data_IF_183680589306
#
_entry.id   IF_183680589306
#
_cell.length_a   1.000
_cell.length_b   1.000
_cell.length_c   1.000
_cell.angle_alpha   90.00
_cell.angle_beta   90.00
_cell.angle_gamma   90.00
#
_symmetry.space_group_name_H-M   'P 1'
#
loop_
_entity.id
_entity.type
_entity.pdbx_description
1 polymer ?
#
# COMPACT_ATOMS: atom_id res chain seq x y z
N UNK A 1 44.44 36.27 34.09
CA UNK A 1 43.20 35.71 35.36
C UNK A 1 42.77 34.38 35.67
N UNK A 2 43.64 33.39 36.37
CA UNK A 2 43.07 31.92 36.50
C UNK A 2 41.77 31.59 36.62
N UNK A 3 40.25 30.63 36.09
CA UNK A 3 39.40 30.60 36.85
C UNK A 3 39.51 30.34 38.14
N UNK A 4 40.69 29.41 38.99
CA UNK A 4 40.50 29.08 40.16
C UNK A 4 40.87 30.41 41.54
N UNK A 5 41.37 31.21 40.58
CA UNK A 5 42.18 32.95 41.68
C UNK A 5 40.52 33.17 41.44
N UNK A 6 39.48 33.77 40.41
CA UNK A 6 38.22 34.14 40.47
C UNK A 6 37.58 33.62 41.62
N UNK A 7 37.51 32.08 41.67
CA UNK A 7 36.60 31.29 42.70
C UNK A 7 36.71 31.03 43.84
N UNK A 8 38.40 31.33 44.35
CA UNK A 8 38.76 31.39 45.03
C UNK A 8 38.59 32.67 46.03
N UNK A 9 38.66 33.62 45.46
CA UNK A 9 38.30 35.05 45.93
C UNK A 9 37.43 35.51 46.11
N UNK A 10 36.04 35.31 45.22
CA UNK A 10 34.53 35.09 45.18
C UNK A 10 33.92 33.67 45.41
N UNK A 11 33.79 33.34 46.81
CA UNK A 11 33.37 31.64 46.73
C UNK A 11 31.68 31.81 47.05
N UNK A 12 30.89 33.14 47.13
CA UNK A 12 29.40 33.06 46.72
C UNK A 12 29.17 32.83 45.12
N UNK A 13 29.94 33.43 44.46
CA UNK A 13 29.91 33.27 43.07
C UNK A 13 30.27 31.65 42.45
N UNK A 14 31.08 30.91 42.85
CA UNK A 14 31.35 29.57 42.93
C UNK A 14 30.78 29.05 43.08
N UNK A 15 29.42 29.28 44.30
CA UNK A 15 28.39 28.20 44.57
C UNK A 15 27.62 28.58 43.75
N UNK A 16 26.87 30.05 43.71
CA UNK A 16 25.72 30.29 43.12
C UNK A 16 26.12 29.76 41.49
N UNK A 17 27.26 29.56 40.67
CA UNK A 17 27.57 28.71 39.74
C UNK A 17 27.11 27.25 39.27
N UNK A 18 27.32 27.16 40.81
CA UNK A 18 27.68 25.56 40.96
C UNK A 18 26.06 25.36 40.88
N UNK A 19 25.43 25.49 41.86
CA UNK A 19 23.77 25.87 42.02
C UNK A 19 23.34 25.62 40.36
N UNK A 20 23.45 26.83 39.50
CA UNK A 20 23.12 26.64 38.36
C UNK A 20 23.34 25.28 37.73
N UNK A 21 24.42 25.11 37.69
CA UNK A 21 24.86 23.76 37.02
C UNK A 21 23.90 22.71 37.44
N UNK A 22 23.64 22.68 38.96
CA UNK A 22 22.80 21.57 39.12
C UNK A 22 20.98 21.69 38.43
N UNK A 23 20.90 22.89 38.78
CA UNK A 23 19.47 22.99 38.36
C UNK A 23 19.26 22.71 36.77
N UNK A 24 20.18 23.11 36.30
CA UNK A 24 20.12 22.88 34.98
C UNK A 24 20.34 21.48 34.48
N UNK A 25 21.16 20.82 35.32
CA UNK A 25 21.66 19.50 35.32
C UNK A 25 19.94 18.71 35.39
N UNK A 26 19.18 18.94 36.69
CA UNK A 26 17.60 18.07 37.07
C UNK A 26 16.76 18.56 35.53
N UNK A 27 16.73 19.92 35.55
CA UNK A 27 16.10 20.29 33.92
C UNK A 27 16.40 19.33 33.08
N UNK A 28 17.57 19.39 32.57
CA UNK A 28 18.02 18.52 30.96
C UNK A 28 17.69 17.24 31.56
N UNK A 29 17.76 16.33 32.59
CA UNK A 29 17.83 15.55 32.91
C UNK A 29 16.12 14.89 32.98
N UNK A 30 15.19 15.92 33.38
CA UNK A 30 13.88 16.10 33.27
C UNK A 30 13.05 15.71 31.72
N UNK A 31 14.40 16.96 31.15
CA UNK A 31 13.79 16.67 29.35
C UNK A 31 14.17 15.51 29.04
N UNK A 32 15.57 14.76 28.92
CA UNK A 32 16.19 13.84 28.33
C UNK A 32 15.05 12.96 27.71
N UNK A 33 14.63 12.55 26.41
CA UNK A 33 14.05 11.76 25.85
C UNK A 33 14.87 10.56 26.28
N UNK A 34 14.17 9.16 27.05
CA UNK A 34 14.81 7.99 26.82
C UNK A 34 14.11 7.00 25.40
N UNK A 35 14.74 6.92 24.82
CA UNK A 35 14.71 5.63 23.80
C UNK A 35 15.59 4.21 23.83
N UNK A 36 14.33 3.29 23.58
CA UNK A 36 15.36 1.90 23.90
C UNK A 36 16.12 1.27 23.08
N UNK A 37 16.36 2.21 21.44
CA UNK A 37 17.52 1.96 20.85
C UNK A 37 17.76 3.57 19.83
N UNK A 38 19.24 3.23 20.04
CA UNK A 38 19.82 4.21 19.14
C UNK A 38 18.66 4.27 17.63
N UNK A 39 18.44 5.68 17.10
CA UNK A 39 18.10 5.93 15.88
C UNK A 39 19.01 5.65 15.56
N UNK A 40 19.13 4.50 14.27
CA UNK A 40 19.90 4.26 13.41
C UNK A 40 19.12 4.15 11.74
N UNK A 41 19.07 4.65 11.39
CA UNK A 41 18.50 4.27 10.12
C UNK A 41 19.21 3.62 9.02
N UNK A 42 19.03 2.16 8.96
CA UNK A 42 19.55 1.44 8.08
C UNK A 42 19.76 2.34 6.47
N UNK A 43 20.45 2.07 5.68
CA UNK A 43 20.97 2.47 4.40
C UNK A 43 20.14 1.55 3.68
N UNK A 44 19.16 1.33 3.85
CA UNK A 44 18.66 0.22 2.85
C UNK A 44 16.87 1.11 2.40
N UNK A 45 16.61 0.86 0.81
CA UNK A 45 15.83 1.28 0.24
C UNK A 45 14.96 -0.12 -0.63
N UNK A 46 13.76 -0.20 0.08
CA UNK A 46 13.00 -1.22 -0.59
C UNK A 46 11.91 -0.90 -1.73
N UNK A 47 12.42 -1.98 -2.45
CA UNK A 47 11.21 -1.60 -4.02
C UNK A 47 10.12 -2.59 -3.90
N UNK A 48 8.52 -2.62 -3.60
CA UNK A 48 8.23 -3.69 -3.72
C UNK A 48 6.90 -3.46 -5.17
N UNK A 49 6.59 -4.22 -5.10
CA UNK A 49 5.70 -4.81 -6.53
C UNK A 49 4.56 -5.87 -6.47
N UNK A 50 3.64 -5.23 -6.61
CA UNK A 50 2.56 -6.61 -6.62
C UNK A 50 1.89 -7.04 -8.13
N UNK A 51 2.08 -8.08 -8.51
CA UNK A 51 1.60 -9.38 -9.59
C UNK A 51 0.44 -10.15 -9.46
N UNK A 52 -0.60 -10.24 -8.91
CA UNK A 52 -1.83 -11.06 -8.45
C UNK A 52 -2.10 -12.00 -9.81
N UNK A 53 -1.83 -13.18 -9.37
CA UNK A 53 -1.99 -14.75 -10.21
C UNK A 53 -0.63 -14.93 -10.85
N UNK A 54 0.43 -14.57 -11.07
CA UNK A 54 1.71 -14.56 -11.81
C UNK A 54 2.61 -15.76 -10.16
N UNK A 55 3.30 -16.44 -11.27
CA UNK A 55 4.07 -17.66 -10.15
C UNK A 55 5.41 -16.95 -9.86
N UNK A 56 5.83 -17.37 -9.39
CA UNK A 56 7.30 -16.85 -8.65
C UNK A 56 8.45 -16.57 -9.51
N UNK A 57 8.26 -18.02 -10.53
CA UNK A 57 9.05 -17.72 -11.93
C UNK A 57 8.96 -16.42 -13.05
N UNK A 58 7.65 -16.72 -13.42
CA UNK A 58 7.00 -14.96 -14.25
C UNK A 58 7.12 -13.71 -13.10
N UNK A 59 7.34 -13.91 -11.95
CA UNK A 59 7.63 -12.41 -11.01
C UNK A 59 9.32 -12.48 -11.68
N UNK A 60 9.92 -13.59 -11.00
CA UNK A 60 11.56 -13.02 -11.20
C UNK A 60 11.99 -12.89 -12.80
N UNK A 61 11.78 -13.28 -13.74
CA UNK A 61 12.01 -12.94 -15.24
C UNK A 61 11.45 -11.34 -15.40
N UNK A 62 9.92 -11.60 -15.61
CA UNK A 62 9.17 -10.26 -16.23
C UNK A 62 9.01 -8.92 -15.15
N UNK A 63 9.56 -9.09 -13.90
CA UNK A 63 9.43 -7.82 -12.31
C UNK A 63 10.57 -7.84 -11.80
N UNK A 64 11.36 -9.17 -11.12
CA UNK A 64 12.64 -8.53 -10.70
C UNK A 64 13.54 -8.62 -11.40
N UNK A 65 14.08 -8.78 -12.14
CA UNK A 65 15.46 -8.97 -13.21
C UNK A 65 15.32 -7.64 -13.66
N UNK A 66 14.20 -7.26 -14.29
CA UNK A 66 14.00 -5.88 -15.41
C UNK A 66 14.09 -5.15 -14.28
N UNK A 67 13.70 -5.03 -12.84
CA UNK A 67 13.85 -4.12 -11.98
C UNK A 67 15.43 -4.22 -11.20
N UNK A 68 15.97 -4.95 -11.30
CA UNK A 68 17.03 -4.89 -10.25
C UNK A 68 18.16 -4.81 -11.11
N UNK A 69 18.13 -4.71 -12.96
CA UNK A 69 19.28 -4.68 -13.99
C UNK A 69 19.00 -3.03 -13.92
N UNK A 70 18.17 -2.77 -13.48
CA UNK A 70 17.91 -0.99 -13.69
C UNK A 70 18.57 0.07 -11.77
N UNK A 71 18.14 -0.64 -11.55
CA UNK A 71 18.34 -0.27 -9.70
C UNK A 71 20.28 -0.39 -10.12
N UNK A 72 20.56 -1.73 -10.38
CA UNK A 72 22.40 -1.89 -10.01
C UNK A 72 23.29 -0.83 -10.65
N UNK A 73 22.78 0.15 -11.79
CA UNK A 73 23.25 1.12 -12.11
C UNK A 73 23.15 2.40 -11.08
N UNK A 74 22.85 1.90 -9.94
CA UNK A 74 22.70 3.30 -8.61
C UNK A 74 24.47 3.55 -8.48
N UNK A 75 24.96 4.55 -8.11
CA UNK A 75 25.93 4.47 -7.26
C UNK A 75 26.06 4.52 -5.53
N UNK A 76 27.13 3.83 -5.02
CA UNK A 76 26.73 3.80 -3.45
C UNK A 76 26.07 2.94 -2.92
N UNK A 77 25.76 1.30 -4.23
CA UNK A 77 25.05 0.48 -3.28
C UNK A 77 26.05 -0.88 -2.96
N UNK A 78 25.53 -1.42 -1.91
CA UNK A 78 26.55 -2.37 -1.18
C UNK A 78 25.79 -3.17 -1.69
N UNK A 79 25.09 -3.68 -1.18
CA UNK A 79 24.42 -5.11 -1.69
C UNK A 79 22.89 -5.19 -2.19
N UNK A 80 21.96 -5.85 -3.24
CA UNK A 80 20.81 -6.18 -3.36
C UNK A 80 20.49 -7.18 -3.10
N UNK A 81 19.46 -7.23 -2.28
CA UNK A 81 18.70 -8.52 -2.15
C UNK A 81 17.07 -8.73 -2.78
N UNK A 82 16.97 -10.28 -3.26
CA UNK A 82 15.89 -9.85 -4.18
C UNK A 82 14.62 -10.75 -3.74
N UNK A 83 13.69 -11.02 -3.48
CA UNK A 83 12.79 -12.24 -3.15
C UNK A 83 11.41 -12.15 -4.41
N UNK A 84 11.32 -13.17 -5.40
CA UNK A 84 10.02 -13.39 -5.77
C UNK A 84 9.55 -14.46 -5.27
N UNK A 85 7.96 -14.33 -5.07
CA UNK A 85 7.27 -15.03 -4.55
C UNK A 85 5.80 -14.93 -5.41
N UNK A 86 4.82 -15.69 -4.80
CA UNK A 86 3.40 -15.85 -6.12
C UNK A 86 2.84 -14.80 -5.80
N UNK A 87 2.57 -13.80 -7.02
CA UNK A 87 1.66 -12.54 -6.69
C UNK A 87 2.80 -11.65 -6.52
N UNK A 88 3.84 -11.30 -5.68
CA UNK A 88 4.40 -10.40 -5.54
C UNK A 88 6.30 -10.39 -5.29
N UNK A 89 6.97 -9.41 -5.87
CA UNK A 89 7.77 -9.45 -5.82
C UNK A 89 8.95 -8.13 -4.66
N UNK A 90 9.92 -8.00 -3.72
CA UNK A 90 10.56 -7.86 -3.18
C UNK A 90 12.26 -7.44 -3.23
N UNK A 91 12.58 -5.82 -3.59
CA UNK A 91 14.07 -5.78 -3.77
C UNK A 91 14.00 -5.04 -3.09
N UNK A 92 15.39 -5.39 -2.24
CA UNK A 92 15.94 -4.31 -0.88
C UNK A 92 17.45 -3.89 -1.48
N UNK A 93 17.57 -2.89 -1.66
CA UNK A 93 19.01 -2.23 -1.92
C UNK A 93 19.43 -1.75 -0.60
N UNK A 94 20.67 -2.03 -0.30
CA UNK A 94 21.70 -1.96 0.83
C UNK A 94 22.29 -0.68 0.67
N UNK A 95 22.88 0.35 1.03
CA UNK A 95 23.60 1.34 0.42
C UNK A 95 24.67 1.44 1.67
N UNK A 96 26.11 2.17 1.04
CA UNK A 96 27.23 2.25 2.16
C UNK A 96 26.61 3.51 2.93
N UNK A 97 27.82 3.11 4.10
CA UNK A 97 27.56 4.07 5.14
C UNK A 97 27.63 5.70 4.40
N UNK A 98 26.75 6.52 4.91
CA UNK A 98 27.37 8.46 4.55
C UNK A 98 26.89 8.42 3.31
N UNK A 99 25.50 7.87 2.72
CA UNK A 99 25.17 8.25 1.40
C UNK A 99 24.11 8.89 1.80
N UNK A 100 23.56 9.88 1.36
CA UNK A 100 22.16 10.35 1.41
C UNK A 100 21.21 9.33 1.11
N UNK A 101 19.93 9.44 1.91
CA UNK A 101 19.39 8.15 1.52
C UNK A 101 17.93 8.65 1.12
N UNK A 102 17.83 10.26 0.71
CA UNK A 102 16.79 10.92 0.02
C UNK A 102 17.46 11.04 -1.24
N UNK A 103 18.58 10.81 -1.45
CA UNK A 103 19.22 11.26 -2.69
C UNK A 103 19.30 9.74 -3.55
N UNK A 104 19.39 9.02 -2.65
CA UNK A 104 19.35 7.66 -2.72
C UNK A 104 18.25 7.29 -3.32
N UNK A 105 16.86 7.08 -2.61
CA UNK A 105 15.63 6.85 -2.78
C UNK A 105 15.06 7.35 -4.15
N UNK A 106 15.29 8.86 -4.30
CA UNK A 106 15.05 9.51 -5.73
C UNK A 106 15.90 8.71 -6.62
N UNK A 107 17.04 8.57 -6.48
CA UNK A 107 17.36 8.30 -7.73
C UNK A 107 16.77 6.25 -8.02
N UNK A 108 16.51 5.60 -6.95
CA UNK A 108 15.54 4.45 -6.91
C UNK A 108 14.81 4.69 -7.84
N UNK A 109 13.92 5.55 -7.42
CA UNK A 109 12.52 6.02 -8.40
C UNK A 109 12.86 6.27 -9.31
N UNK A 110 13.75 6.66 -9.61
CA UNK A 110 13.76 7.53 -10.70
C UNK A 110 14.44 6.33 -12.37
N UNK A 111 15.18 5.45 -11.67
CA UNK A 111 15.54 4.09 -12.26
C UNK A 111 14.30 2.66 -12.40
N UNK A 112 13.70 3.21 -11.51
CA UNK A 112 12.53 1.92 -11.24
C UNK A 112 11.15 2.58 -12.33
N UNK A 113 10.96 3.79 -12.12
CA UNK A 113 10.00 4.34 -12.84
C UNK A 113 10.80 4.67 -14.50
N UNK A 114 11.67 4.35 -15.00
CA UNK A 114 12.13 4.13 -16.14
C UNK A 114 11.93 2.87 -16.99
N UNK A 115 12.34 1.90 -15.75
CA UNK A 115 12.28 0.41 -15.83
C UNK A 115 10.74 -0.15 -16.16
N UNK A 116 9.75 0.77 -15.54
CA UNK A 116 8.06 0.24 -15.62
C UNK A 116 7.41 0.15 -17.40
N UNK A 117 8.54 0.95 -17.85
CA UNK A 117 8.34 0.02 -19.67
C UNK A 117 8.71 -1.44 -19.78
N UNK A 118 9.42 -1.86 -19.29
CA UNK A 118 10.19 -3.25 -19.36
C UNK A 118 8.58 -4.18 -18.54
N UNK A 119 8.09 -3.69 -18.03
CA UNK A 119 7.15 -4.50 -16.82
C UNK A 119 6.04 -4.59 -18.01
N UNK A 120 5.58 -6.27 -17.19
CA UNK A 120 4.19 -6.06 -18.11
C UNK A 120 3.12 -5.15 -17.68
N UNK A 121 2.16 -4.71 -18.99
CA UNK A 121 0.95 -3.60 -19.06
C UNK A 121 -0.27 -3.79 -18.45
N UNK A 122 0.11 -5.12 -17.53
CA UNK A 122 -1.87 -5.16 -16.92
C UNK A 122 -1.17 -5.51 -15.47
N UNK A 123 0.23 -4.51 -14.87
CA UNK A 123 0.48 -4.41 -13.30
C UNK A 123 -0.41 -3.23 -13.29
N UNK A 124 -1.42 -4.20 -12.18
CA UNK A 124 -2.17 -3.32 -11.33
C UNK A 124 -1.75 -1.70 -10.82
N UNK A 125 -0.81 -2.20 -10.02
CA UNK A 125 -0.17 -0.74 -9.23
C UNK A 125 1.43 -0.87 -9.53
N UNK A 126 2.15 0.24 -10.02
CA UNK A 126 3.40 1.06 -10.05
C UNK A 126 4.48 0.65 -8.93
N UNK A 127 5.74 -0.11 -9.02
CA UNK A 127 6.83 -0.39 -8.03
C UNK A 127 6.34 0.85 -7.27
N UNK A 128 6.27 0.26 -6.02
CA UNK A 128 6.68 1.17 -4.52
C UNK A 128 7.77 1.24 -4.23
N UNK A 129 8.67 2.25 -3.80
CA UNK A 129 9.92 2.85 -3.41
C UNK A 129 9.29 3.59 -1.97
N UNK A 130 10.17 2.69 -1.24
CA UNK A 130 9.96 2.81 0.56
C UNK A 130 11.74 2.88 1.16
N UNK A 131 11.64 3.61 2.06
CA UNK A 131 12.77 4.01 2.74
C UNK A 131 12.92 3.01 3.81
N UNK A 132 13.48 2.33 4.32
CA UNK A 132 13.62 1.64 5.28
C UNK A 132 13.22 2.54 6.15
N UNK A 133 12.71 1.90 7.26
CA UNK A 133 12.48 2.97 8.61
C UNK A 133 12.78 2.10 9.57
N UNK A 134 13.68 2.34 10.34
CA UNK A 134 14.20 2.28 11.80
C UNK A 134 13.08 2.15 13.07
N UNK A 135 12.08 3.13 12.79
CA UNK A 135 11.16 3.44 13.77
C UNK A 135 9.56 2.76 13.04
N UNK A 136 9.70 2.32 12.21
CA UNK A 136 8.35 1.78 11.28
C UNK A 136 8.03 0.51 12.22
N UNK A 137 8.23 0.33 13.42
CA UNK A 137 7.94 -0.55 14.33
C UNK A 137 6.11 0.06 14.81
N UNK A 138 5.49 -0.92 14.64
CA UNK A 138 4.19 -0.94 15.22
C UNK A 138 4.10 -0.51 17.00
N UNK A 139 3.88 1.19 16.97
CA UNK A 139 3.88 1.80 18.76
C UNK A 139 2.54 1.20 19.20
N UNK A 140 1.60 0.65 18.07
CA UNK A 140 -0.06 0.43 18.96
C UNK A 140 -0.15 -0.85 17.87
N UNK A 141 -0.20 -2.29 18.52
CA UNK A 141 -1.23 -3.47 18.04
C UNK A 141 -2.37 -3.91 18.55
N UNK A 142 -3.40 -3.92 17.62
CA UNK A 142 -4.61 -4.31 18.45
C UNK A 142 -5.38 -4.96 17.28
N UNK A 143 -6.18 -5.73 17.81
CA UNK A 143 -7.09 -6.72 17.39
C UNK A 143 -8.33 -6.32 17.45
N UNK A 144 -9.03 -6.56 16.35
CA UNK A 144 -10.31 -6.02 16.15
C UNK A 144 -11.52 -7.04 16.15
N UNK A 145 -12.17 -7.74 17.03
CA UNK A 145 -12.67 -8.83 17.03
C UNK A 145 -14.90 -8.14 17.02
N UNK A 146 -15.28 -9.19 16.44
CA UNK A 146 -17.00 -9.18 16.94
C UNK A 146 -17.52 -10.23 16.82
N UNK A 147 -18.22 -10.74 17.89
CA UNK A 147 -18.96 -11.97 17.64
C UNK A 147 -20.96 -11.84 16.73
N UNK A 148 -20.79 -10.60 16.58
CA UNK A 148 -22.20 -10.82 15.18
C UNK A 148 -21.49 -10.50 13.77
N UNK A 149 -20.39 -9.74 13.79
CA UNK A 149 -20.08 -9.40 12.41
C UNK A 149 -19.04 -10.29 12.38
N UNK A 150 -19.32 -10.62 10.78
CA UNK A 150 -18.37 -11.49 10.06
C UNK A 150 -16.99 -10.61 9.78
N UNK A 151 -15.80 -11.56 8.93
CA UNK A 151 -14.83 -11.26 8.63
C UNK A 151 -14.37 -9.86 8.09
N UNK A 152 -15.13 -10.21 6.59
CA UNK A 152 -15.29 -8.67 5.61
C UNK A 152 -16.12 -7.68 6.48
N UNK A 153 -17.46 -7.83 7.45
CA UNK A 153 -17.80 -6.46 7.63
C UNK A 153 -17.28 -5.96 8.71
N UNK A 154 -16.19 -7.36 9.22
CA UNK A 154 -14.66 -6.21 10.57
C UNK A 154 -14.04 -5.62 9.66
N UNK A 155 -13.31 -5.93 8.75
CA UNK A 155 -12.64 -5.46 7.82
C UNK A 155 -13.03 -4.57 7.05
N UNK A 156 -14.59 -4.05 6.88
CA UNK A 156 -15.08 -2.87 6.26
C UNK A 156 -15.43 -1.76 7.58
N UNK A 157 -15.17 -2.11 8.64
CA UNK A 157 -15.39 -1.18 9.57
C UNK A 157 -14.22 -0.85 10.16
N UNK A 158 -12.71 -1.81 10.42
CA UNK A 158 -11.71 -1.13 10.49
C UNK A 158 -10.93 -0.01 9.32
N UNK A 159 -11.71 -0.22 8.09
CA UNK A 159 -10.90 0.77 7.00
C UNK A 159 -11.82 1.75 7.04
N UNK A 160 -13.12 1.33 7.15
CA UNK A 160 -13.98 3.02 7.00
C UNK A 160 -13.77 3.60 8.44
N UNK A 161 -13.65 3.34 9.26
CA UNK A 161 -14.11 3.81 11.17
C UNK A 161 -12.84 4.00 11.60
N UNK A 162 -12.03 3.11 12.14
CA UNK A 162 -11.05 2.83 12.36
C UNK A 162 -9.54 3.54 12.26
N UNK A 163 -8.81 3.34 10.87
CA UNK A 163 -8.13 3.63 10.38
C UNK A 163 -8.66 5.39 9.77
N UNK A 164 -9.65 5.79 9.70
CA UNK A 164 -10.23 7.17 9.20
C UNK A 164 -10.11 7.85 10.41
N UNK A 165 -10.58 7.27 11.53
CA UNK A 165 -10.16 8.10 12.60
C UNK A 165 -8.72 8.26 13.16
N UNK A 166 -7.82 6.90 13.35
CA UNK A 166 -6.88 6.90 13.98
C UNK A 166 -5.53 7.73 13.01
N UNK A 167 -5.93 7.96 11.81
CA UNK A 167 -5.05 8.74 10.95
C UNK A 167 -4.78 10.18 10.83
N UNK A 168 -5.95 10.58 11.92
CA UNK A 168 -6.70 12.28 12.07
C UNK A 168 -5.27 12.34 12.85
N UNK A 169 -4.51 11.47 14.26
CA UNK A 169 -4.45 11.83 15.13
C UNK A 169 -2.83 12.58 14.89
N UNK A 170 -2.18 13.30 15.56
CA UNK A 170 -0.75 13.77 15.27
C UNK A 170 -0.27 13.16 15.81
N UNK A 171 0.93 12.87 14.61
CA UNK A 171 2.47 12.00 14.74
C UNK A 171 2.00 10.55 14.61
N UNK A 172 0.71 10.18 14.07
CA UNK A 172 0.65 8.58 13.12
C UNK A 172 1.64 8.75 11.66
N UNK A 173 1.86 8.22 11.33
CA UNK A 173 3.13 7.80 10.02
C UNK A 173 1.85 7.04 9.16
N UNK A 174 1.63 5.84 9.66
CA UNK A 174 1.05 5.02 8.80
C UNK A 174 0.18 3.89 9.73
N UNK A 175 -1.27 3.30 8.99
CA UNK A 175 -2.04 2.39 10.07
C UNK A 175 -2.21 1.22 8.77
N UNK A 176 -1.33 -0.10 9.49
CA UNK A 176 -1.50 -1.36 8.38
C UNK A 176 -2.82 -2.47 9.27
N UNK A 177 -3.82 -2.87 8.33
CA UNK A 177 -4.12 -3.77 9.09
C UNK A 177 -4.19 -5.19 8.41
N UNK A 178 -3.75 -6.36 9.09
CA UNK A 178 -3.32 -7.22 8.81
C UNK A 178 -4.44 -8.47 8.72
N UNK A 179 -4.32 -9.00 7.84
CA UNK A 179 -5.43 -10.54 7.44
C UNK A 179 -6.88 -9.71 7.13
N UNK A 180 -6.79 -8.62 6.89
CA UNK A 180 -7.77 -7.85 5.75
C UNK A 180 -8.39 -8.83 4.57
N UNK A 181 -9.94 -8.46 4.64
CA UNK A 181 -10.30 -9.40 3.70
C UNK A 181 -11.35 -8.40 3.11
N UNK A 182 -10.80 -8.12 1.97
CA UNK A 182 -11.99 -7.08 0.60
C UNK A 182 -12.69 -7.37 0.18
N UNK A 183 -14.10 -7.03 -0.09
CA UNK A 183 -14.91 -7.18 -0.66
C UNK A 183 -14.81 -7.46 -2.41
N UNK A 184 -14.75 -8.38 -3.17
CA UNK A 184 -14.74 -8.40 -4.43
C UNK A 184 -16.25 -9.13 -5.42
N UNK A 185 -16.25 -8.42 -6.51
CA UNK A 185 -17.63 -9.17 -7.28
C UNK A 185 -16.42 -10.44 -8.07
N UNK A 186 -16.66 -11.48 -7.85
CA UNK A 186 -16.24 -12.90 -8.16
C UNK A 186 -17.04 -13.56 -9.42
N UNK A 187 -16.22 -13.61 -10.50
CA UNK A 187 -17.30 -13.89 -11.90
C UNK A 187 -16.53 -15.17 -11.88
N UNK A 188 -17.46 -16.23 -11.89
CA UNK A 188 -17.66 -18.25 -11.95
C UNK A 188 -17.85 -18.05 -13.59
N UNK A 189 -16.80 -18.71 -14.35
CA UNK A 189 -17.26 -18.51 -16.12
C UNK A 189 -17.61 -20.17 -16.02
N UNK A 190 -18.63 -20.60 -16.92
CA UNK A 190 -18.86 -21.90 -17.25
C UNK A 190 -18.63 -22.29 -18.78
N UNK A 191 -17.45 -23.05 -18.45
CA UNK A 191 -16.55 -23.06 -20.01
C UNK A 191 -17.57 -23.82 -20.88
N UNK A 192 -18.55 -24.65 -20.56
CA UNK A 192 -19.74 -25.34 -21.59
C UNK A 192 -20.29 -24.19 -22.24
N UNK A 193 -21.11 -23.71 -21.44
CA UNK A 193 -21.54 -22.32 -21.75
C UNK A 193 -20.98 -21.38 -22.71
N UNK A 194 -19.55 -21.09 -22.36
CA UNK A 194 -18.90 -20.23 -23.62
C UNK A 194 -19.25 -20.63 -24.26
N UNK A 195 -18.76 -22.13 -24.39
CA UNK A 195 -18.36 -22.68 -25.81
C UNK A 195 -19.61 -22.62 -26.70
N UNK A 196 -20.78 -23.12 -25.88
CA UNK A 196 -22.30 -23.26 -26.94
C UNK A 196 -22.52 -21.56 -27.00
N UNK A 197 -22.01 -20.57 -26.65
CA UNK A 197 -22.46 -19.44 -27.41
C UNK A 197 -21.27 -18.58 -28.16
N UNK A 198 -20.45 -19.19 -28.44
CA UNK A 198 -19.19 -18.80 -28.79
C UNK A 198 -18.33 -17.20 -28.01
N UNK A 199 -18.27 -17.52 -27.17
CA UNK A 199 -18.04 -16.48 -26.23
C UNK A 199 -16.51 -16.96 -26.12
N UNK A 200 -15.55 -15.75 -25.66
CA UNK A 200 -14.22 -15.91 -25.02
C UNK A 200 -14.42 -15.37 -23.53
N UNK A 201 -13.19 -16.05 -22.66
CA UNK A 201 -12.91 -15.15 -21.08
C UNK A 201 -12.55 -13.67 -21.50
N UNK A 202 -11.78 -13.59 -22.49
CA UNK A 202 -11.41 -11.92 -23.24
C UNK A 202 -12.93 -11.27 -23.21
N UNK A 203 -13.54 -12.08 -23.97
CA UNK A 203 -14.79 -11.45 -24.51
C UNK A 203 -15.55 -10.42 -23.32
N UNK A 204 -15.65 -11.40 -22.46
CA UNK A 204 -16.27 -10.93 -20.62
C UNK A 204 -15.30 -9.96 -20.26
N UNK A 205 -13.83 -10.50 -20.24
CA UNK A 205 -12.96 -9.09 -19.91
C UNK A 205 -13.42 -7.76 -20.41
N UNK A 206 -13.34 -8.21 -21.78
CA UNK A 206 -13.54 -6.57 -22.68
C UNK A 206 -15.03 -5.91 -22.45
N UNK A 207 -16.07 -7.03 -22.24
CA UNK A 207 -17.43 -6.25 -21.64
C UNK A 207 -17.21 -5.78 -20.46
N UNK A 208 -16.67 -6.02 -19.48
CA UNK A 208 -16.60 -5.75 -18.23
C UNK A 208 -15.96 -4.22 -18.36
N UNK A 209 -14.76 -3.99 -18.90
CA UNK A 209 -13.76 -3.20 -19.33
C UNK A 209 -14.63 -1.58 -19.54
N UNK A 210 -15.69 -2.23 -20.77
CA UNK A 210 -16.28 -1.02 -21.38
C UNK A 210 -17.68 -0.45 -20.51
N UNK A 211 -18.22 -1.64 -20.28
CA UNK A 211 -19.45 -1.75 -19.43
C UNK A 211 -19.34 -0.94 -17.86
N UNK A 212 -18.40 -1.28 -17.43
CA UNK A 212 -18.33 -0.94 -15.30
C UNK A 212 -17.44 0.71 -15.57
N UNK A 213 -17.64 1.60 -16.88
CA UNK A 213 -16.64 3.15 -16.43
C UNK A 213 -18.18 4.19 -16.26
N UNK A 214 -17.52 4.95 -15.22
CA UNK A 214 -18.10 6.09 -15.43
C UNK A 214 -17.86 7.01 -16.35
N UNK A 215 -17.94 7.26 -17.09
CA UNK A 215 -18.14 8.48 -18.46
C UNK A 215 -18.36 10.40 -17.83
N UNK A 216 -17.85 11.24 -17.86
CA UNK A 216 -18.05 12.43 -17.49
C UNK A 216 -19.00 12.96 -18.51
N UNK A 217 -20.23 12.85 -18.81
CA UNK A 217 -21.55 13.02 -19.54
C UNK A 217 -21.55 14.76 -19.91
N UNK A 218 -20.51 15.78 -19.70
CA UNK A 218 -20.69 17.32 -19.74
C UNK A 218 -21.91 17.75 -19.18
N UNK A 219 -22.27 19.54 -19.68
CA UNK A 219 -23.30 20.19 -19.50
C UNK A 219 -23.79 20.64 -20.09
N UNK A 220 -25.41 20.59 -19.75
CA UNK A 220 -26.20 21.40 -20.75
C UNK A 220 -26.37 22.86 -20.08
N UNK A 221 -25.83 23.47 -20.71
CA UNK A 221 -26.13 24.96 -20.46
C UNK A 221 -27.39 26.20 -21.30
N UNK A 222 -28.35 26.13 -20.17
CA UNK A 222 -29.17 27.52 -21.29
C UNK A 222 -29.11 28.62 -21.03
N UNK A 223 -29.80 29.79 -21.32
CA UNK A 223 -29.58 31.33 -20.75
C UNK A 223 -29.27 31.36 -19.43
N UNK A 224 -30.18 30.69 -18.19
CA UNK A 224 -29.82 31.05 -17.41
C UNK A 224 -29.64 29.84 -16.17
N UNK A 225 -29.49 28.64 -16.54
CA UNK A 225 -29.47 27.47 -16.01
C UNK A 225 -28.49 26.59 -16.65
N UNK A 226 -27.85 25.99 -16.22
CA UNK A 226 -26.76 24.62 -16.15
C UNK A 226 -26.82 23.44 -15.29
N UNK A 227 -27.18 22.54 -16.08
CA UNK A 227 -27.46 20.78 -15.54
C UNK A 227 -26.34 20.21 -15.98
N UNK A 228 -25.40 20.14 -15.26
CA UNK A 228 -24.70 18.77 -15.24
C UNK A 228 -25.16 17.24 -15.32
N UNK A 229 -24.99 16.54 -16.62
CA UNK A 229 -25.09 15.06 -16.71
C UNK A 229 -24.80 14.21 -16.45
N UNK A 230 -25.00 13.23 -15.34
CA UNK A 230 -24.17 12.04 -14.72
C UNK A 230 -25.17 10.85 -15.57
N UNK A 231 -23.93 9.87 -16.03
CA UNK A 231 -24.45 8.72 -16.22
C UNK A 231 -23.48 7.73 -15.30
N UNK A 232 -24.95 7.08 -14.84
CA UNK A 232 -24.26 5.97 -14.17
C UNK A 232 -24.03 4.64 -14.47
N UNK A 233 -22.49 4.40 -15.20
CA UNK A 233 -22.02 3.44 -15.74
C UNK A 233 -21.15 2.75 -14.62
N UNK A 234 -21.07 2.42 -13.37
CA UNK A 234 -20.22 1.54 -12.52
C UNK A 234 -21.81 0.42 -11.56
N UNK A 235 -21.22 -0.77 -11.89
CA UNK A 235 -22.05 -1.53 -11.62
C UNK A 235 -21.24 -1.98 -10.09
N UNK A 236 -22.23 -1.94 -9.08
CA UNK A 236 -22.41 -1.93 -7.95
C UNK A 236 -22.71 -3.48 -6.91
N UNK A 237 -23.94 -3.81 -7.96
CA UNK A 237 -24.42 -5.47 -6.96
C UNK A 237 -24.55 -6.19 -8.36
N UNK A 238 -24.55 -7.65 -7.62
CA UNK A 238 -24.49 -8.91 -8.21
C UNK A 238 -25.25 -8.99 -9.04
N UNK A 239 -26.90 -8.85 -9.15
CA UNK A 239 -27.59 -8.57 -10.03
C UNK A 239 -27.39 -7.69 -11.45
N UNK A 240 -26.59 -6.52 -11.04
CA UNK A 240 -26.27 -5.69 -12.07
C UNK A 240 -24.97 -6.55 -13.19
N UNK A 241 -24.15 -6.68 -12.15
CA UNK A 241 -23.38 -7.55 -13.20
C UNK A 241 -23.86 -9.15 -13.77
N UNK A 242 -24.49 -9.68 -13.02
CA UNK A 242 -25.38 -10.65 -14.10
C UNK A 242 -25.95 -10.42 -15.26
N UNK A 243 -26.80 -9.22 -15.18
CA UNK A 243 -27.37 -9.04 -16.35
C UNK A 243 -26.34 -8.32 -17.25
N UNK A 244 -25.31 -7.95 -16.96
CA UNK A 244 -24.48 -7.29 -17.98
C UNK A 244 -23.87 -8.52 -19.78
N UNK A 245 -24.48 -7.34 -20.39
CA UNK A 245 -24.64 -7.99 -21.76
C UNK A 245 -22.75 -8.12 -22.15
N UNK A 246 -22.82 -9.08 -22.69
CA UNK A 246 -21.16 -9.88 -22.77
C UNK A 246 -20.98 -9.61 -24.32
N UNK A 247 -21.85 -10.21 -25.37
CA UNK A 247 -21.98 -9.96 -26.63
C UNK A 247 -23.17 -10.47 -27.04
N UNK A 248 -23.27 -9.55 -28.43
CA UNK A 248 -24.82 -9.98 -29.43
C UNK A 248 -24.13 -10.63 -29.98
N UNK A 249 -25.02 -11.75 -30.42
CA UNK A 249 -24.69 -12.71 -31.52
C UNK A 249 -26.33 -12.75 -32.12
N UNK A 250 -26.41 -12.98 -33.84
CA UNK A 250 -27.56 -12.48 -34.62
C UNK A 250 -28.99 -11.86 -33.79
N UNK A 251 -28.82 -10.82 -33.30
CA UNK A 251 -29.54 -10.04 -31.96
C UNK A 251 -30.16 -9.96 -31.32
N UNK A 252 -29.55 -11.44 -30.32
CA UNK A 252 -29.59 -12.07 -29.25
C UNK A 252 -28.39 -11.56 -27.97
N UNK A 253 -28.75 -10.87 -27.18
CA UNK A 253 -28.13 -10.39 -25.89
C UNK A 253 -27.73 -11.37 -25.12
N UNK A 254 -26.48 -11.97 -25.34
CA UNK A 254 -25.96 -12.88 -24.07
C UNK A 254 -25.20 -11.88 -23.24
N UNK A 255 -26.12 -12.50 -21.87
CA UNK A 255 -25.66 -11.67 -20.26
C UNK A 255 -24.64 -12.84 -19.45
N UNK A 256 -23.79 -12.28 -18.59
CA UNK A 256 -23.05 -12.96 -17.69
C UNK A 256 -23.75 -13.95 -17.09
N UNK A 257 -24.96 -14.23 -16.40
CA UNK A 257 -25.66 -15.08 -16.04
C UNK A 257 -26.02 -16.32 -16.85
N UNK A 258 -25.91 -15.78 -18.00
CA UNK A 258 -26.36 -16.96 -19.34
C UNK A 258 -25.06 -17.56 -19.62
N UNK A 259 -23.55 -17.56 -19.18
CA UNK A 259 -22.39 -17.82 -19.24
C UNK A 259 -21.88 -17.84 -18.11
N UNK A 260 -22.37 -17.80 -16.87
CA UNK A 260 -21.84 -17.61 -15.76
C UNK A 260 -22.42 -17.21 -14.79
N UNK A 261 -22.01 -16.92 -13.32
CA UNK A 261 -22.60 -16.04 -12.15
C UNK A 261 -21.50 -15.18 -11.97
N UNK A 262 -21.74 -14.08 -11.36
CA UNK A 262 -21.24 -12.67 -10.55
C UNK A 262 -21.62 -13.30 -8.93
N UNK A 263 -20.97 -13.07 -8.34
CA UNK A 263 -21.18 -13.19 -6.74
C UNK A 263 -20.17 -12.32 -5.45
N UNK A 264 -20.70 -11.41 -4.83
CA UNK A 264 -20.09 -10.65 -4.06
C UNK A 264 -19.39 -11.70 -2.87
N UNK A 265 -17.65 -11.75 -3.27
CA UNK A 265 -17.35 -12.53 -2.23
C UNK A 265 -15.80 -11.82 -1.43
N UNK A 266 -14.92 -12.48 -1.05
CA UNK A 266 -13.57 -12.02 -1.04
C UNK A 266 -12.72 -12.02 -1.89
N UNK A 267 -12.16 -11.00 -1.89
CA UNK A 267 -10.94 -10.76 -2.96
C UNK A 267 -9.50 -11.78 -3.02
N UNK A 268 -9.29 -12.48 -2.06
CA UNK A 268 -7.94 -13.32 -1.55
C UNK A 268 -8.55 -14.27 -0.08
N UNK A 269 -8.98 -15.66 -0.81
CA UNK A 269 -9.42 -16.88 -0.05
C UNK A 269 -7.96 -17.47 0.91
N UNK A 270 -7.31 -17.27 0.04
CA UNK A 270 -6.25 -17.97 0.48
C UNK A 270 -5.31 -17.46 1.74
N UNK A 271 -5.54 -16.23 2.19
CA UNK A 271 -4.74 -16.04 3.55
C UNK A 271 -5.73 -16.07 4.67
N UNK A 272 -5.41 -16.41 5.63
CA UNK A 272 -6.00 -16.20 7.14
C UNK A 272 -4.68 -15.71 8.44
N UNK A 273 -5.01 -15.02 8.84
CA UNK A 273 -4.53 -14.37 9.87
C UNK A 273 -5.12 -15.69 10.95
N UNK A 274 -4.73 -15.75 11.99
CA UNK A 274 -5.25 -16.40 13.36
C UNK A 274 -4.34 -15.55 14.22
N UNK A 275 -5.43 -15.68 15.54
CA UNK A 275 -4.26 -15.12 16.93
C UNK A 275 -5.06 -15.50 18.42
N UNK A 276 -4.34 -16.07 19.27
CA UNK A 276 -5.02 -16.96 19.98
C UNK A 276 -5.63 -18.61 19.73
N UNK A 277 -5.50 -18.81 18.38
CA UNK A 277 -6.28 -19.95 18.28
C UNK A 277 -7.69 -19.89 17.23
N UNK A 278 -8.38 -18.48 17.12
CA UNK A 278 -9.20 -17.99 16.67
C UNK A 278 -9.40 -17.35 15.39
N UNK A 279 -9.63 -17.47 14.08
CA UNK A 279 -9.68 -17.07 12.99
C UNK A 279 -9.61 -15.55 13.40
N UNK A 280 -9.02 -14.50 13.31
CA UNK A 280 -8.82 -13.20 12.96
C UNK A 280 -9.44 -12.80 11.55
#
# INVERSE_FOLDING_TARGET
MNISEISLRRPVLAIVMNILIIVFGIIGYQFLGVRDYPAIDPPNISVSTSYPGANADIIETQITEPLEKAINGIAGIKNITSSSSNGSSRINVEFNLGIDLEAAANDVRDKVSRARRQLPPDLDQDPIVSKADADASAIISMTVQSDTRNRLQITEFATNVLVERLQTIPGVSGIQIWGERRYAMRIWLDPAKLASYNVTANDVEAALAKENVELPSGKISGNNTELTVRTFGRLNTEEQFNNLIVKNVNGADIKLKDIGEADLGTENEESMLRGNGTPM
#
